data_IF_553966937998
#
_entry.id   IF_553966937998
#
_cell.length_a   1.000
_cell.length_b   1.000
_cell.length_c   1.000
_cell.angle_alpha   90.00
_cell.angle_beta   90.00
_cell.angle_gamma   90.00
#
_symmetry.space_group_name_H-M   'P 1'
#
loop_
_entity.id
_entity.type
_entity.pdbx_description
1 polymer ?
#
# COMPACT_ATOMS: atom_id res chain seq x y z
N UNK A 1 40.53 -19.35 -57.74
CA UNK A 1 40.19 -20.35 -56.79
C UNK A 1 40.44 -19.26 -56.06
N UNK A 2 39.14 -18.80 -55.12
CA UNK A 2 38.64 -18.17 -54.20
C UNK A 2 38.73 -19.21 -52.91
N UNK A 3 39.53 -18.54 -51.95
CA UNK A 3 39.18 -19.21 -50.88
C UNK A 3 38.14 -18.42 -50.24
N UNK A 4 37.03 -19.43 -49.81
CA UNK A 4 36.46 -19.43 -48.88
C UNK A 4 37.02 -19.43 -47.45
N UNK A 5 37.53 -18.57 -46.98
CA UNK A 5 37.43 -18.24 -45.31
C UNK A 5 36.21 -18.88 -44.68
N UNK A 6 36.26 -20.11 -44.59
CA UNK A 6 35.12 -20.75 -44.00
C UNK A 6 34.56 -20.07 -42.70
N UNK A 7 33.60 -19.87 -42.19
CA UNK A 7 33.23 -18.88 -41.20
C UNK A 7 33.32 -19.88 -39.71
N UNK A 8 34.69 -19.38 -38.87
CA UNK A 8 34.62 -19.73 -37.56
C UNK A 8 33.29 -20.12 -36.88
N UNK A 9 32.83 -20.87 -36.51
CA UNK A 9 31.58 -21.36 -36.23
C UNK A 9 31.82 -21.94 -34.76
N UNK A 10 33.36 -20.82 -34.34
CA UNK A 10 33.45 -21.37 -33.20
C UNK A 10 32.91 -20.57 -31.62
N UNK A 11 31.85 -21.23 -31.05
CA UNK A 11 30.90 -20.56 -29.70
C UNK A 11 32.06 -19.37 -29.27
N UNK A 12 31.15 -18.12 -29.33
CA UNK A 12 31.52 -17.18 -28.80
C UNK A 12 31.63 -17.54 -27.11
N UNK A 13 32.77 -16.65 -26.64
CA UNK A 13 32.99 -16.83 -25.14
C UNK A 13 31.59 -16.76 -24.35
N UNK A 14 30.55 -16.14 -24.79
CA UNK A 14 29.20 -15.90 -23.83
C UNK A 14 28.35 -17.00 -23.89
N UNK A 15 28.60 -17.66 -25.15
CA UNK A 15 28.06 -19.04 -25.68
C UNK A 15 28.36 -20.35 -24.72
N UNK A 16 29.89 -20.41 -24.59
CA UNK A 16 30.90 -21.05 -23.40
C UNK A 16 30.46 -20.87 -22.41
N UNK A 17 30.38 -19.69 -21.65
CA UNK A 17 30.18 -19.28 -20.01
C UNK A 17 28.85 -20.25 -19.99
N UNK A 18 27.94 -19.28 -20.88
CA UNK A 18 26.42 -19.67 -20.75
C UNK A 18 26.29 -21.61 -20.83
N UNK A 19 26.73 -22.24 -21.54
CA UNK A 19 26.80 -23.85 -22.00
C UNK A 19 27.27 -24.21 -20.85
N UNK A 20 28.50 -23.74 -19.83
CA UNK A 20 29.38 -24.19 -18.80
C UNK A 20 28.42 -24.06 -17.50
N UNK A 21 28.08 -22.73 -17.78
CA UNK A 21 26.99 -22.32 -16.56
C UNK A 21 25.77 -23.60 -16.65
N UNK A 22 25.35 -23.68 -17.91
CA UNK A 22 23.75 -24.24 -18.00
C UNK A 22 24.01 -26.17 -17.31
N UNK A 23 25.72 -26.60 -17.69
CA UNK A 23 26.00 -28.01 -17.50
C UNK A 23 26.17 -27.81 -16.07
N UNK A 24 27.08 -26.82 -14.88
CA UNK A 24 26.94 -27.19 -13.67
C UNK A 24 25.58 -27.20 -12.96
N UNK A 25 24.41 -26.64 -13.37
CA UNK A 25 23.28 -26.40 -12.80
C UNK A 25 22.36 -27.85 -13.50
N UNK A 26 22.79 -28.04 -14.67
CA UNK A 26 21.75 -29.31 -14.99
C UNK A 26 20.95 -30.34 -13.70
N UNK A 27 21.94 -30.84 -13.11
CA UNK A 27 21.60 -31.38 -12.09
C UNK A 27 21.73 -31.21 -10.80
N UNK A 28 22.11 -29.73 -10.38
CA UNK A 28 21.70 -29.78 -9.19
C UNK A 28 20.39 -28.75 -9.16
N UNK A 29 19.80 -28.72 -8.13
CA UNK A 29 18.76 -27.31 -7.51
C UNK A 29 19.36 -26.63 -7.08
N UNK A 30 18.70 -25.03 -7.24
CA UNK A 30 19.05 -23.99 -6.76
C UNK A 30 19.62 -23.92 -5.24
N UNK A 31 18.26 -24.51 -4.78
CA UNK A 31 18.35 -25.38 -3.20
C UNK A 31 19.74 -26.04 -2.66
N UNK A 32 20.07 -27.30 -3.74
CA UNK A 32 21.50 -27.68 -3.40
C UNK A 32 22.55 -27.16 -3.73
N UNK A 33 22.51 -26.29 -4.80
CA UNK A 33 23.65 -25.06 -4.63
C UNK A 33 24.26 -24.24 -3.91
N UNK A 34 23.24 -23.68 -3.34
CA UNK A 34 22.95 -22.64 -2.42
C UNK A 34 23.36 -23.21 -0.86
N UNK A 35 23.00 -24.40 -0.60
CA UNK A 35 23.38 -25.04 0.61
C UNK A 35 24.73 -25.68 0.76
N UNK A 36 24.98 -26.16 -0.80
CA UNK A 36 27.05 -26.18 -1.13
C UNK A 36 27.98 -25.03 -0.38
N UNK A 37 27.26 -23.95 -1.41
CA UNK A 37 27.74 -22.17 -1.00
C UNK A 37 27.92 -22.15 0.21
N UNK A 38 26.79 -22.37 0.86
CA UNK A 38 26.35 -21.58 2.34
C UNK A 38 27.39 -22.11 3.53
N UNK A 39 27.53 -24.11 3.18
CA UNK A 39 28.43 -24.74 4.00
C UNK A 39 29.76 -24.70 3.94
N UNK A 40 30.18 -24.46 2.50
CA UNK A 40 31.49 -23.79 2.40
C UNK A 40 32.12 -22.29 2.83
N UNK A 41 31.17 -21.87 2.82
CA UNK A 41 31.18 -20.26 3.34
C UNK A 41 30.65 -19.70 4.45
N UNK A 42 30.98 -19.62 5.23
CA UNK A 42 30.15 -19.14 6.78
C UNK A 42 29.64 -17.60 6.37
N UNK A 43 30.45 -17.16 5.73
CA UNK A 43 29.43 -15.70 5.59
C UNK A 43 28.13 -15.71 4.73
N UNK A 44 28.14 -16.42 3.73
CA UNK A 44 26.47 -17.09 3.01
C UNK A 44 25.91 -17.17 3.96
N UNK A 45 26.27 -18.33 4.60
CA UNK A 45 25.23 -18.42 6.01
C UNK A 45 24.96 -17.59 6.64
N UNK A 46 25.53 -16.82 7.26
CA UNK A 46 25.35 -15.50 8.05
C UNK A 46 23.96 -14.81 7.08
N UNK A 47 24.50 -14.16 5.94
CA UNK A 47 23.82 -13.71 4.96
C UNK A 47 22.39 -14.29 4.45
N UNK A 48 21.77 -16.06 4.65
CA UNK A 48 21.50 -16.51 4.84
C UNK A 48 20.26 -16.42 5.88
N UNK A 49 20.64 -16.51 7.01
CA UNK A 49 20.31 -16.25 8.49
C UNK A 49 19.41 -14.77 8.48
N UNK A 50 20.64 -13.60 8.45
CA UNK A 50 20.00 -12.31 8.38
C UNK A 50 18.90 -12.06 7.21
N UNK A 51 18.73 -12.93 5.90
CA UNK A 51 17.61 -12.87 4.92
C UNK A 51 16.42 -13.49 5.71
N UNK A 52 16.73 -14.66 6.27
CA UNK A 52 15.39 -15.40 6.68
C UNK A 52 15.31 -14.00 8.36
N UNK A 53 15.71 -13.68 8.88
CA UNK A 53 15.20 -12.67 9.79
C UNK A 53 14.51 -11.75 9.72
N UNK A 54 14.90 -11.28 8.62
CA UNK A 54 14.18 -9.46 7.51
C UNK A 54 13.24 -10.45 7.26
N UNK A 55 13.07 -11.62 6.46
CA UNK A 55 12.09 -12.14 5.83
C UNK A 55 11.05 -12.29 7.19
N UNK A 56 11.12 -12.84 8.06
CA UNK A 56 10.02 -12.98 9.13
C UNK A 56 9.64 -11.81 9.60
N UNK A 57 10.57 -10.54 9.67
CA UNK A 57 9.96 -9.64 10.13
C UNK A 57 9.37 -8.68 9.46
N UNK A 58 9.71 -8.99 7.73
CA UNK A 58 8.88 -8.32 7.41
C UNK A 58 7.26 -9.03 7.07
N UNK A 59 7.24 -10.08 7.33
CA UNK A 59 6.12 -10.76 7.36
C UNK A 59 5.63 -10.98 8.31
N UNK A 60 5.33 -10.29 9.52
CA UNK A 60 5.42 -10.02 10.79
C UNK A 60 4.33 -8.54 10.41
N UNK A 61 5.01 -7.61 10.30
CA UNK A 61 4.96 -6.07 9.67
C UNK A 61 3.38 -6.17 9.23
N UNK A 62 3.89 -7.07 7.71
CA UNK A 62 2.71 -6.82 6.46
C UNK A 62 1.24 -7.65 7.30
N UNK A 63 1.75 -8.53 8.02
CA UNK A 63 0.34 -9.59 9.06
C UNK A 63 -0.08 -8.54 9.33
N UNK A 64 0.49 -7.30 10.53
CA UNK A 64 -0.02 -6.36 11.12
C UNK A 64 -0.88 -5.74 10.60
N UNK A 65 0.10 -4.90 9.69
CA UNK A 65 -0.78 -3.91 8.55
C UNK A 65 -2.01 -4.49 8.28
N UNK A 66 -2.01 -5.60 7.37
CA UNK A 66 -3.53 -6.08 7.38
C UNK A 66 -4.54 -6.39 8.28
N UNK A 67 -4.13 -6.92 9.40
CA UNK A 67 -5.02 -6.84 10.69
C UNK A 67 -5.61 -5.80 11.15
N UNK A 68 -4.64 -4.37 11.12
CA UNK A 68 -4.89 -3.49 11.62
C UNK A 68 -6.37 -2.60 9.91
N UNK A 69 -5.80 -2.95 9.17
CA UNK A 69 -6.55 -1.87 8.18
C UNK A 69 -8.17 -2.95 8.18
N UNK A 70 -8.17 -4.51 8.33
CA UNK A 70 -8.99 -5.41 8.66
C UNK A 70 -10.12 -4.66 9.90
N UNK A 71 -9.39 -4.28 11.10
CA UNK A 71 -9.69 -4.20 11.95
C UNK A 71 -10.72 -2.29 12.39
N UNK A 72 -9.67 -1.74 10.98
CA UNK A 72 -10.46 -0.20 11.05
C UNK A 72 -11.75 0.11 10.06
N UNK A 73 -11.56 -1.11 9.03
CA UNK A 73 -12.97 -1.40 8.29
C UNK A 73 -13.91 -1.97 9.08
N UNK A 74 -13.65 -3.07 9.88
CA UNK A 74 -14.98 -3.25 10.93
C UNK A 74 -15.68 -2.04 11.90
N UNK A 75 -14.63 -1.30 12.03
CA UNK A 75 -14.99 -0.17 13.18
C UNK A 75 -15.98 0.83 12.86
N UNK A 76 -15.20 1.46 11.31
CA UNK A 76 -15.96 1.91 10.54
C UNK A 76 -17.09 1.70 10.03
N UNK A 77 -17.72 0.34 9.72
CA UNK A 77 -18.90 -0.38 9.24
C UNK A 77 -19.89 -0.27 10.78
N UNK A 78 -18.75 -0.54 11.77
CA UNK A 78 -19.71 -0.58 12.98
C UNK A 78 -20.53 1.06 13.16
N UNK A 79 -19.99 1.89 13.14
CA UNK A 79 -20.19 3.74 12.98
C UNK A 79 -20.73 3.48 12.81
N UNK A 80 -20.96 3.11 11.17
CA UNK A 80 -22.20 3.63 10.35
C UNK A 80 -23.67 3.61 10.47
N UNK A 81 -23.32 2.10 11.24
CA UNK A 81 -24.87 1.15 11.83
C UNK A 81 -25.84 2.28 12.68
N UNK A 82 -24.99 2.51 13.85
CA UNK A 82 -25.19 2.98 15.31
C UNK A 82 -26.19 4.77 14.92
N UNK A 83 -26.01 4.88 13.60
CA UNK A 83 -26.00 6.66 13.27
C UNK A 83 -27.71 7.03 12.88
N UNK A 84 -28.31 5.84 12.62
CA UNK A 84 -29.64 5.88 12.66
C UNK A 84 -30.54 5.92 13.80
N UNK A 85 -31.16 6.88 14.17
CA UNK A 85 -31.78 6.72 15.31
C UNK A 85 -33.15 6.23 14.44
N UNK A 86 -33.51 4.59 15.41
CA UNK A 86 -34.81 4.19 15.57
C UNK A 86 -36.02 4.96 15.36
N UNK A 87 -36.91 5.61 14.83
CA UNK A 87 -37.63 6.51 14.66
C UNK A 87 -39.05 5.49 15.13
N UNK A 88 -39.01 5.87 16.80
CA UNK A 88 -39.95 5.24 17.55
C UNK A 88 -41.67 5.53 16.90
N UNK A 89 -42.62 4.82 17.31
CA UNK A 89 -43.83 5.02 16.26
C UNK A 89 -44.48 6.24 17.73
N UNK A 90 -44.47 7.44 17.02
CA UNK A 90 -45.29 8.48 17.91
C UNK A 90 -46.03 9.15 17.02
N UNK A 91 -47.84 9.37 16.96
CA UNK A 91 -48.99 9.82 16.34
C UNK A 91 -48.52 10.93 15.70
N UNK A 92 -49.43 11.23 14.94
CA UNK A 92 -49.41 12.07 13.82
C UNK A 92 -50.21 13.52 15.04
N UNK A 93 -48.70 14.63 14.84
CA UNK A 93 -49.90 16.19 14.78
C UNK A 93 -48.24 17.12 14.46
N UNK A 94 -48.48 18.08 14.08
CA UNK A 94 -48.21 19.69 13.88
C UNK A 94 -47.08 19.13 12.72
N UNK A 95 -46.96 20.58 11.64
CA UNK A 95 -45.66 20.84 10.62
C UNK A 95 -45.15 22.00 10.59
N UNK A 96 -44.13 21.54 11.14
CA UNK A 96 -43.35 22.38 11.31
C UNK A 96 -41.99 22.36 10.42
N UNK A 97 -41.73 23.40 9.23
CA UNK A 97 -41.00 23.18 8.29
C UNK A 97 -39.59 23.65 8.59
N UNK A 98 -39.07 22.87 9.13
CA UNK A 98 -37.17 22.67 9.40
C UNK A 98 -36.53 22.06 8.26
N UNK A 99 -36.33 22.36 7.07
CA UNK A 99 -35.18 21.95 6.16
C UNK A 99 -33.84 21.39 6.71
N UNK A 100 -34.07 19.90 7.94
CA UNK A 100 -32.81 19.41 7.35
C UNK A 100 -32.37 19.16 6.64
N UNK A 101 -31.02 20.20 6.07
CA UNK A 101 -30.01 20.01 5.25
C UNK A 101 -28.72 19.57 5.94
N UNK A 102 -28.37 18.69 6.15
CA UNK A 102 -26.86 17.58 6.94
C UNK A 102 -26.91 16.83 6.99
N UNK A 103 -27.03 16.08 5.71
CA UNK A 103 -26.41 14.42 5.82
C UNK A 103 -26.10 13.62 4.71
N UNK A 104 -24.46 14.08 4.66
CA UNK A 104 -24.19 13.53 3.25
C UNK A 104 -21.90 13.00 3.51
N UNK A 105 -21.99 13.34 4.69
CA UNK A 105 -20.68 12.83 5.02
C UNK A 105 -19.95 11.56 5.51
N UNK A 106 -20.76 10.66 5.38
CA UNK A 106 -20.33 9.44 5.76
C UNK A 106 -19.78 7.97 5.04
N UNK A 107 -20.17 8.67 3.82
CA UNK A 107 -19.25 7.73 2.47
C UNK A 107 -17.51 7.92 2.27
N UNK A 108 -17.31 9.34 3.14
CA UNK A 108 -15.54 9.18 2.94
C UNK A 108 -14.85 8.34 3.94
N UNK A 109 -14.91 7.96 5.07
CA UNK A 109 -14.54 7.22 5.74
C UNK A 109 -14.82 5.63 5.56
N UNK A 110 -15.43 5.40 5.17
CA UNK A 110 -15.89 4.21 4.94
C UNK A 110 -14.91 3.63 3.65
N UNK A 111 -15.20 4.10 2.30
CA UNK A 111 -13.83 4.56 1.33
C UNK A 111 -12.51 4.34 1.52
N UNK A 112 -12.14 5.50 2.58
CA UNK A 112 -11.14 5.60 3.28
C UNK A 112 -10.40 4.12 3.39
N UNK A 113 -11.39 3.66 4.51
CA UNK A 113 -11.12 2.19 5.36
C UNK A 113 -10.46 1.49 4.04
N UNK A 114 -11.25 1.38 2.97
CA UNK A 114 -11.68 0.19 2.16
C UNK A 114 -10.34 0.38 1.00
N UNK A 115 -9.93 1.44 1.24
CA UNK A 115 -8.40 2.08 0.01
C UNK A 115 -7.79 1.80 0.90
N UNK A 116 -7.48 2.15 2.25
CA UNK A 116 -6.32 1.38 3.21
C UNK A 116 -6.30 -0.25 2.88
N UNK A 117 -7.35 -0.78 3.28
CA UNK A 117 -7.53 -2.57 2.87
C UNK A 117 -6.94 -2.84 1.70
N UNK A 118 -7.25 -2.23 0.59
CA UNK A 118 -6.82 -2.83 -0.87
C UNK A 118 -4.83 -2.12 -1.10
N UNK A 119 -5.19 -1.31 -0.43
CA UNK A 119 -3.34 -0.53 -0.50
C UNK A 119 -2.39 -1.92 0.42
N UNK A 120 -3.23 -2.32 1.47
CA UNK A 120 -2.25 -3.10 2.08
C UNK A 120 -2.50 -4.55 1.88
N UNK A 121 -3.45 -5.20 0.90
CA UNK A 121 -2.97 -6.38 0.18
C UNK A 121 -2.28 -6.27 -0.98
N UNK A 122 -1.86 -4.50 -1.45
CA UNK A 122 -1.09 -4.65 -2.94
C UNK A 122 0.00 -5.48 -1.71
N UNK A 123 0.50 -4.45 -0.98
CA UNK A 123 1.69 -4.30 -0.36
C UNK A 123 1.91 -6.12 -0.09
N UNK A 124 1.23 -6.38 0.58
CA UNK A 124 1.32 -8.05 0.78
C UNK A 124 1.94 -8.88 -0.26
N UNK A 125 0.86 -8.24 -1.48
CA UNK A 125 0.91 -9.29 -2.80
C UNK A 125 2.33 -8.86 -3.19
N UNK A 126 2.95 -7.92 -3.18
CA UNK A 126 4.08 -7.25 -3.67
C UNK A 126 5.44 -8.04 -3.19
N UNK A 127 5.28 -8.05 -1.93
CA UNK A 127 6.38 -8.31 -0.73
C UNK A 127 6.40 -10.12 -0.96
N UNK A 128 5.70 -10.63 -1.12
CA UNK A 128 5.29 -12.23 -1.00
C UNK A 128 6.04 -12.80 -2.53
N UNK A 129 6.06 -11.81 -3.40
CA UNK A 129 6.21 -12.14 -4.57
C UNK A 129 8.15 -11.91 -5.09
N UNK A 130 8.20 -10.30 -4.41
CA UNK A 130 9.81 -10.26 -4.68
C UNK A 130 10.24 -9.49 -3.29
N UNK A 131 11.51 -10.26 -2.94
CA UNK A 131 11.52 -9.29 -1.17
C UNK A 131 12.13 -7.82 -1.18
N UNK A 132 12.50 -7.48 -2.31
CA UNK A 132 12.74 -6.01 -2.88
C UNK A 132 12.16 -5.95 -4.11
N UNK A 133 11.03 -5.12 -3.41
CA UNK A 133 10.19 -5.01 -5.04
C UNK A 133 10.74 -3.60 -5.75
N UNK A 134 10.87 -3.68 -7.52
CA UNK A 134 11.39 -2.33 -8.44
C UNK A 134 10.26 -1.47 -7.90
N UNK A 135 10.70 0.18 -8.02
CA UNK A 135 10.07 0.97 -8.56
C UNK A 135 8.76 1.01 -9.76
N UNK A 136 9.05 0.39 -10.50
CA UNK A 136 8.09 -0.31 -11.51
C UNK A 136 6.97 -1.78 -10.79
N UNK A 137 7.44 -1.81 -10.23
CA UNK A 137 6.78 -3.57 -9.52
C UNK A 137 5.99 -2.64 -8.10
N UNK A 138 6.17 -1.64 -7.80
CA UNK A 138 5.50 -0.86 -6.72
C UNK A 138 4.57 -0.16 -7.66
N UNK A 139 4.94 1.02 -8.18
CA UNK A 139 4.24 1.82 -9.00
C UNK A 139 2.72 1.10 -10.02
N UNK A 140 3.12 -0.50 -10.73
CA UNK A 140 2.19 -1.11 -10.89
C UNK A 140 1.46 -2.01 -10.20
N UNK A 141 1.86 -2.11 -9.10
CA UNK A 141 0.43 -2.71 -7.95
C UNK A 141 -0.21 -1.87 -7.02
N UNK A 142 0.34 -0.23 -7.35
CA UNK A 142 -0.69 0.88 -6.57
C UNK A 142 -1.18 1.71 -7.43
N UNK A 143 -0.95 2.37 -8.65
CA UNK A 143 -1.63 2.79 -9.37
C UNK A 143 -3.05 2.48 -9.49
N UNK A 144 -3.47 1.19 -9.66
CA UNK A 144 -4.67 0.73 -9.98
C UNK A 144 -5.91 1.62 -9.58
N UNK A 145 -4.84 1.59 -7.70
CA UNK A 145 -5.97 1.63 -6.69
C UNK A 145 -6.53 3.23 -6.64
N UNK A 146 -6.17 4.29 -6.74
CA UNK A 146 -5.62 5.51 -7.20
C UNK A 146 -6.71 6.07 -8.10
N UNK A 147 -6.97 5.27 -8.94
CA UNK A 147 -7.05 5.63 -10.58
C UNK A 147 -8.88 5.54 -10.66
N UNK A 148 -9.24 4.64 -9.49
CA UNK A 148 -10.62 4.33 -9.33
C UNK A 148 -11.40 5.47 -8.43
N UNK A 149 -10.75 6.03 -7.89
CA UNK A 149 -11.68 7.14 -6.91
C UNK A 149 -11.84 8.44 -7.77
N UNK A 150 -11.21 8.59 -8.99
CA UNK A 150 -11.67 9.68 -9.84
C UNK A 150 -13.14 9.68 -10.40
N UNK A 151 -13.54 8.42 -10.32
CA UNK A 151 -14.32 8.16 -11.54
C UNK A 151 -16.17 8.11 -11.22
N UNK A 152 -16.22 8.29 -10.08
CA UNK A 152 -17.30 8.32 -9.57
C UNK A 152 -17.99 9.64 -9.00
N UNK A 153 -17.01 10.68 -9.22
CA UNK A 153 -18.11 12.49 -9.01
C UNK A 153 -18.22 13.07 -10.05
N UNK A 154 -17.97 12.18 -11.51
CA UNK A 154 -18.59 12.78 -12.95
C UNK A 154 -19.22 12.48 -13.72
N UNK A 155 -20.73 12.02 -12.59
CA UNK A 155 -21.96 11.82 -13.65
C UNK A 155 -22.18 12.99 -14.09
N UNK A 156 -22.05 14.33 -15.45
CA UNK A 156 -22.52 15.16 -15.50
C UNK A 156 -23.66 15.10 -15.78
N UNK A 157 -24.77 15.62 -14.97
CA UNK A 157 -26.44 15.87 -15.37
C UNK A 157 -26.48 17.19 -16.67
N UNK A 158 -26.73 16.26 -17.62
CA UNK A 158 -27.03 17.12 -18.64
C UNK A 158 -28.42 17.78 -18.38
N UNK A 159 -28.50 19.82 -18.93
CA UNK A 159 -29.57 20.30 -18.91
C UNK A 159 -29.59 21.12 -17.88
N UNK A 160 -29.66 22.55 -18.57
CA UNK A 160 -30.32 23.71 -18.46
C UNK A 160 -28.94 25.17 -18.59
N UNK A 161 -29.71 26.25 -19.45
CA UNK A 161 -29.28 26.86 -20.39
C UNK A 161 -28.73 28.14 -19.02
N UNK A 162 -28.16 29.25 -19.72
CA UNK A 162 -27.04 30.30 -18.64
C UNK A 162 -28.56 31.34 -18.53
N UNK A 163 -28.80 31.67 -17.31
CA UNK A 163 -29.67 32.94 -16.98
C UNK A 163 -28.32 34.04 -16.07
N UNK A 164 -28.48 35.08 -16.23
CA UNK A 164 -27.82 36.29 -16.05
C UNK A 164 -28.85 36.74 -14.76
N UNK A 165 -27.95 36.64 -13.27
CA UNK A 165 -28.50 37.97 -12.58
C UNK A 165 -27.89 38.30 -11.53
N UNK A 166 -26.98 39.31 -11.43
CA UNK A 166 -26.95 39.93 -9.88
C UNK A 166 -26.31 39.38 -8.75
N UNK A 167 -25.14 39.90 -8.36
CA UNK A 167 -24.71 40.35 -6.85
C UNK A 167 -24.67 39.86 -5.77
N UNK A 168 -24.13 40.35 -4.77
CA UNK A 168 -23.77 40.05 -3.35
C UNK A 168 -24.15 39.00 -2.33
N UNK A 169 -23.65 38.76 -1.79
CA UNK A 169 -23.14 38.36 -0.05
C UNK A 169 -22.29 37.28 0.17
N UNK A 170 -21.45 37.26 1.21
CA UNK A 170 -20.86 36.38 2.19
C UNK A 170 -20.15 35.52 1.94
N UNK A 171 -19.09 35.16 1.48
CA UNK A 171 -17.99 33.87 1.29
C UNK A 171 -17.79 33.78 3.09
N UNK A 172 -18.80 32.93 3.21
CA UNK A 172 -18.50 32.25 4.35
C UNK A 172 -17.31 31.20 4.19
N UNK A 173 -16.08 32.05 4.54
CA UNK A 173 -14.85 30.58 4.74
C UNK A 173 -15.17 28.98 5.12
N UNK A 174 -15.60 28.71 4.53
CA UNK A 174 -16.25 27.32 5.05
C UNK A 174 -14.62 26.67 5.13
N UNK A 175 -14.40 27.02 6.67
CA UNK A 175 -12.77 25.66 6.98
C UNK A 175 -13.23 24.46 7.08
N UNK A 176 -12.04 24.21 6.29
CA UNK A 176 -12.21 22.66 5.56
C UNK A 176 -12.36 21.66 6.74
N UNK A 177 -13.11 21.16 6.61
CA UNK A 177 -12.86 19.66 7.91
C UNK A 177 -12.01 18.83 7.99
N UNK A 178 -11.31 19.03 9.09
CA UNK A 178 -10.28 18.81 9.77
C UNK A 178 -9.85 17.07 9.42
N UNK A 179 -8.94 17.54 8.17
CA UNK A 179 -9.00 15.83 7.15
C UNK A 179 -8.31 15.08 8.08
N UNK A 180 -9.24 13.52 7.71
CA UNK A 180 -8.74 12.46 8.88
C UNK A 180 -7.52 12.17 8.69
N UNK A 181 -6.69 11.64 9.67
CA UNK A 181 -4.79 11.34 9.33
C UNK A 181 -5.19 10.18 8.51
N UNK A 182 -6.31 9.11 8.03
CA UNK A 182 -6.39 8.60 6.93
C UNK A 182 -6.35 8.76 5.40
N UNK A 183 -6.85 10.01 5.49
CA UNK A 183 -7.45 10.95 4.34
C UNK A 183 -5.89 11.65 4.24
N UNK A 184 -5.28 12.08 4.80
CA UNK A 184 -3.84 13.14 4.80
C UNK A 184 -2.98 12.10 4.21
N UNK A 185 -2.85 10.53 4.67
CA UNK A 185 -1.71 9.72 4.72
C UNK A 185 -2.35 8.94 3.12
N UNK A 186 -3.49 8.68 2.75
CA UNK A 186 -3.85 8.26 1.56
C UNK A 186 -3.47 9.60 0.20
N UNK A 187 -3.74 10.76 0.58
CA UNK A 187 -3.56 11.64 -0.14
C UNK A 187 -1.68 11.67 -0.52
N UNK A 188 -1.29 11.74 0.90
CA UNK A 188 0.31 11.52 0.67
C UNK A 188 1.41 10.25 -0.36
N UNK A 189 0.19 9.36 -0.38
CA UNK A 189 0.83 8.11 -1.03
C UNK A 189 0.00 8.45 -2.65
N UNK A 190 -0.61 8.78 -2.68
CA UNK A 190 -1.48 9.00 -3.87
C UNK A 190 0.17 9.87 -4.45
N UNK A 191 0.17 11.28 -4.20
CA UNK A 191 0.92 11.92 -4.46
C UNK A 191 2.45 11.17 -4.77
N UNK A 192 2.94 10.46 -3.93
CA UNK A 192 4.17 9.40 -4.34
C UNK A 192 4.23 8.61 -5.50
N UNK A 193 3.16 7.81 -5.39
CA UNK A 193 2.35 7.19 -6.76
C UNK A 193 2.78 7.86 -8.00
N UNK A 194 2.19 9.06 -7.81
CA UNK A 194 1.89 9.87 -9.49
C UNK A 194 3.45 10.66 -9.32
N UNK A 195 4.51 10.89 -8.68
CA UNK A 195 5.84 11.39 -8.45
C UNK A 195 6.56 10.22 -9.17
N UNK A 196 6.61 9.10 -8.66
CA UNK A 196 7.31 8.06 -8.90
C UNK A 196 7.22 7.41 -10.38
N UNK A 197 5.84 7.40 -10.82
CA UNK A 197 5.29 7.54 -12.53
C UNK A 197 5.76 8.56 -13.11
N UNK A 198 5.75 10.03 -12.58
CA UNK A 198 6.85 10.93 -13.31
C UNK A 198 8.35 10.67 -13.23
N UNK A 199 9.11 10.36 -12.47
CA UNK A 199 10.64 10.20 -12.19
C UNK A 199 10.86 8.47 -13.57
N UNK A 200 9.91 7.44 -13.09
CA UNK A 200 10.09 6.44 -14.23
C UNK A 200 10.17 7.00 -15.83
N UNK A 201 9.36 8.19 -15.86
CA UNK A 201 9.08 7.99 -17.27
C UNK A 201 10.29 8.98 -17.69
N UNK A 202 10.70 9.65 -16.72
CA UNK A 202 11.99 10.65 -17.18
C UNK A 202 13.09 10.17 -17.29
N UNK A 203 13.08 8.97 -16.48
CA UNK A 203 14.51 8.67 -16.28
C UNK A 203 14.94 7.61 -17.02
N UNK A 204 16.01 8.18 -18.06
CA UNK A 204 16.36 7.32 -19.67
C UNK A 204 17.92 6.98 -18.59
N UNK A 205 17.82 6.20 -17.73
CA UNK A 205 19.31 5.66 -16.98
C UNK A 205 18.80 4.15 -15.99
N UNK A 206 19.34 3.20 -15.83
CA UNK A 206 19.32 2.14 -15.15
C UNK A 206 20.42 2.33 -13.69
N UNK A 207 19.81 3.32 -13.12
CA UNK A 207 20.34 3.56 -12.02
C UNK A 207 19.71 2.27 -10.74
N UNK A 208 20.80 1.28 -10.40
CA UNK A 208 20.60 0.25 -9.74
C UNK A 208 20.31 0.80 -8.10
N UNK A 209 18.91 0.67 -8.07
CA UNK A 209 17.79 1.22 -6.81
C UNK A 209 18.48 -0.27 -5.72
N UNK A 210 19.41 0.44 -4.39
CA UNK A 210 19.65 -0.41 -3.34
C UNK A 210 18.41 -1.47 -2.36
N UNK A 211 17.51 -0.74 -2.66
CA UNK A 211 16.31 -1.25 -2.05
C UNK A 211 15.86 0.07 -0.67
N UNK A 212 16.32 0.81 -0.81
CA UNK A 212 16.00 2.23 -0.32
C UNK A 212 14.67 2.60 -0.27
N UNK A 213 14.73 2.67 -1.45
CA UNK A 213 13.05 3.01 -2.00
C UNK A 213 12.24 1.86 -1.38
N UNK A 214 11.96 0.75 -1.52
CA UNK A 214 10.93 0.08 -1.25
C UNK A 214 10.84 0.07 0.28
N UNK A 215 12.04 0.02 1.25
CA UNK A 215 12.04 0.51 2.36
C UNK A 215 11.35 1.90 3.29
N UNK A 216 11.87 2.53 2.80
CA UNK A 216 11.47 4.14 2.77
C UNK A 216 9.34 3.86 2.35
N UNK A 217 9.04 3.11 1.41
CA UNK A 217 7.40 3.44 1.31
C UNK A 217 6.93 2.57 2.58
N UNK A 218 7.48 1.53 2.00
CA UNK A 218 6.98 0.51 3.33
C UNK A 218 6.65 1.18 4.83
N UNK A 219 7.99 1.59 5.51
CA UNK A 219 7.89 2.24 6.32
C UNK A 219 7.27 3.39 6.27
N UNK A 220 6.77 3.93 5.98
CA UNK A 220 5.28 5.30 5.62
C UNK A 220 4.01 4.76 5.88
N UNK A 221 3.75 3.57 5.43
CA UNK A 221 2.63 2.68 5.34
C UNK A 221 2.19 2.58 6.61
N UNK A 222 3.51 1.39 7.50
CA UNK A 222 3.81 1.45 8.38
C UNK A 222 3.41 2.09 9.52
N UNK A 223 3.89 3.70 8.90
CA UNK A 223 3.21 4.61 10.58
C UNK A 223 2.18 5.30 10.43
N UNK A 224 1.23 5.11 9.11
CA UNK A 224 -0.06 5.10 8.87
C UNK A 224 -0.37 4.04 9.70
N UNK A 225 -0.54 2.70 9.07
CA UNK A 225 -1.40 2.04 10.03
C UNK A 225 -1.02 2.10 11.85
N UNK A 226 -0.10 2.31 12.06
CA UNK A 226 0.44 2.86 13.61
C UNK A 226 -0.52 3.71 13.73
N UNK A 227 -0.72 4.88 13.79
CA UNK A 227 -1.61 6.34 13.89
C UNK A 227 -3.01 5.61 13.51
N UNK A 228 -3.38 4.93 12.92
CA UNK A 228 -4.47 4.38 12.96
C UNK A 228 -5.07 2.85 13.52
N UNK A 229 -4.39 2.43 14.03
CA UNK A 229 -4.22 1.18 15.33
C UNK A 229 -4.10 1.43 16.46
N UNK A 230 -3.64 2.66 16.65
CA UNK A 230 -3.77 3.20 18.23
C UNK A 230 -4.93 3.87 18.15
N UNK A 231 -5.37 4.00 17.08
CA UNK A 231 -6.77 4.73 16.97
C UNK A 231 -7.88 3.54 17.73
N UNK A 232 -7.77 2.76 16.83
CA UNK A 232 -8.77 2.11 16.79
C UNK A 232 -8.48 0.58 18.20
N UNK A 233 -7.30 0.56 18.69
CA UNK A 233 -7.23 0.01 20.05
C UNK A 233 -7.73 0.67 21.11
N UNK A 234 -8.68 1.78 21.42
CA UNK A 234 -8.90 2.44 21.99
C UNK A 234 -9.78 1.28 22.52
N UNK A 235 -10.32 1.42 24.52
CA UNK A 235 -10.99 0.39 25.06
C UNK A 235 -12.43 0.91 24.33
N UNK A 236 -13.25 1.54 24.18
CA UNK A 236 -14.36 2.40 23.37
C UNK A 236 -14.64 1.84 22.38
N UNK A 237 -13.62 1.02 21.38
CA UNK A 237 -14.31 1.07 20.11
C UNK A 237 -14.01 -0.14 19.58
N UNK A 238 -13.64 -1.67 20.51
CA UNK A 238 -13.98 -2.82 19.93
C UNK A 238 -13.91 -3.84 20.98
N UNK A 239 -14.36 -5.21 20.78
CA UNK A 239 -14.36 -6.42 21.52
C UNK A 239 -13.04 -6.35 22.04
N UNK A 240 -12.99 -6.59 23.55
CA UNK A 240 -11.96 -6.88 24.33
C UNK A 240 -10.74 -7.59 24.28
N UNK A 241 -11.14 -8.55 23.06
CA UNK A 241 -10.24 -9.35 22.56
C UNK A 241 -9.23 -8.91 21.40
N UNK A 242 -10.71 -7.88 20.54
CA UNK A 242 -9.71 -7.66 19.16
C UNK A 242 -8.56 -6.01 19.93
N UNK A 243 -9.41 -5.66 20.41
CA UNK A 243 -8.39 -4.71 21.18
C UNK A 243 -6.90 -5.25 21.78
N UNK A 244 -7.20 -6.26 22.23
CA UNK A 244 -6.02 -6.87 22.57
C UNK A 244 -5.29 -7.25 21.87
N UNK A 245 -5.69 -8.35 20.24
CA UNK A 245 -4.74 -8.22 19.28
C UNK A 245 -4.29 -7.28 18.74
N UNK A 246 -5.19 -5.85 18.03
CA UNK A 246 -4.35 -4.72 17.93
C UNK A 246 -3.72 -4.03 18.32
N UNK A 247 -3.59 -3.95 19.89
CA UNK A 247 -1.97 -3.70 20.72
C UNK A 247 -1.07 -4.41 20.13
N UNK A 248 -1.38 -6.05 19.90
CA UNK A 248 0.12 -6.63 20.01
C UNK A 248 0.34 -6.26 18.27
N UNK A 249 -0.57 -6.06 17.56
CA UNK A 249 0.04 -5.59 15.91
C UNK A 249 0.07 -4.41 15.83
N UNK A 250 0.41 -2.92 16.89
CA UNK A 250 0.54 -1.95 16.47
C UNK A 250 1.91 -1.83 17.21
N UNK A 251 2.21 -3.16 18.42
CA UNK A 251 3.56 -3.10 18.92
C UNK A 251 4.88 -4.20 17.89
N UNK A 252 4.04 -5.06 17.25
CA UNK A 252 5.13 -5.49 16.16
C UNK A 252 5.43 -4.01 14.95
N UNK A 253 4.55 -3.30 14.72
CA UNK A 253 4.84 -1.62 13.81
C UNK A 253 5.93 -0.86 14.14
N UNK A 254 5.48 -0.69 15.69
CA UNK A 254 6.95 0.07 16.67
C UNK A 254 8.22 -0.45 16.36
N UNK A 255 8.27 -2.09 16.87
CA UNK A 255 9.11 -2.46 17.14
C UNK A 255 10.34 -2.55 15.73
N UNK A 256 9.34 -2.21 14.48
CA UNK A 256 10.05 -2.06 12.99
C UNK A 256 10.33 -1.61 12.77
N UNK A 257 9.68 0.00 13.34
CA UNK A 257 10.13 2.00 12.68
C UNK A 257 11.25 2.12 13.78
N UNK A 258 11.28 1.36 14.83
CA UNK A 258 12.32 1.18 15.49
C UNK A 258 13.95 0.75 15.71
N UNK A 259 13.70 -0.26 14.66
CA UNK A 259 14.48 -1.18 13.87
C UNK A 259 15.49 -0.47 12.65
N UNK A 260 16.78 -0.53 12.69
CA UNK A 260 17.39 0.14 11.33
C UNK A 260 17.62 -1.61 11.03
N UNK A 261 16.71 -2.19 10.34
CA UNK A 261 16.14 -3.02 9.84
C UNK A 261 17.30 -3.15 8.69
N UNK A 262 17.79 -2.14 7.80
CA UNK A 262 18.11 -2.24 6.73
C UNK A 262 19.46 -1.58 6.33
N UNK A 263 19.76 -1.00 7.39
CA UNK A 263 21.31 -0.40 6.96
C UNK A 263 22.16 -1.63 6.25
N UNK A 264 22.29 -1.22 5.04
CA UNK A 264 23.19 -2.51 4.66
C UNK A 264 24.83 -1.91 4.36
#
# INVERSE_FOLDING_TARGET
>A
MGLNLDGDDAPSFSELVRDFRRTIMKNRTMTECWRDLADQHTFFKDIAKEGRTRGETVGAVLSAMQGISQAVQLFELSNSEAGTPSRAPTDPSFPSGKKSVGGACSGSRSEEAQTLVHVARAYLSLYSSTPIPTRAQWLSSLRPLFTQCLIDVHTPVIGASPSRCAEEEGTILSTPPAASVLSHYLTKLRQRVDYVAQELSSREGDDDDDGSFAEEELKELVQCCLVVGRRVARPTTLPSFDTRLVREMVKTLQNFMGSSTLEW
#
